data_IF_855975544534
#
_entry.id   IF_855975544534
#
_cell.length_a   1.000
_cell.length_b   1.000
_cell.length_c   1.000
_cell.angle_alpha   90.00
_cell.angle_beta   90.00
_cell.angle_gamma   90.00
#
_symmetry.space_group_name_H-M   'P 1'
#
loop_
_entity.id
_entity.type
_entity.pdbx_description
1 polymer ?
#
# COMPACT_ATOMS: atom_id res chain seq x y z
N UNK A 1 20.92 27.01 -12.77
CA UNK A 1 20.23 26.07 -12.03
C UNK A 1 18.85 26.62 -12.55
N UNK A 2 17.88 25.95 -13.21
CA UNK A 2 16.46 26.21 -13.48
C UNK A 2 15.71 27.01 -12.30
N UNK A 3 14.97 27.86 -12.33
CA UNK A 3 13.65 28.16 -11.14
C UNK A 3 12.55 27.04 -11.18
N UNK A 4 12.58 27.03 -9.83
CA UNK A 4 11.45 25.98 -9.18
C UNK A 4 9.97 26.04 -10.57
N UNK A 5 9.95 27.48 -11.09
CA UNK A 5 8.57 27.35 -11.62
C UNK A 5 9.12 26.88 -13.27
N UNK A 6 10.83 26.67 -13.88
CA UNK A 6 11.00 26.20 -14.72
C UNK A 6 11.02 24.72 -15.03
N UNK A 7 11.35 24.30 -14.03
CA UNK A 7 11.25 22.98 -13.59
C UNK A 7 10.00 22.58 -13.30
N UNK A 8 8.71 23.18 -12.91
CA UNK A 8 7.47 23.12 -12.91
C UNK A 8 6.83 22.55 -14.28
N UNK A 9 6.71 23.71 -14.73
CA UNK A 9 6.83 23.96 -16.58
C UNK A 9 7.51 22.52 -17.23
N UNK A 10 8.37 22.38 -17.12
CA UNK A 10 9.02 21.53 -17.66
C UNK A 10 8.42 20.09 -17.49
N UNK A 11 8.67 19.87 -16.25
CA UNK A 11 8.06 18.69 -15.92
C UNK A 11 6.67 18.31 -16.07
N UNK A 12 5.84 19.26 -16.09
CA UNK A 12 4.09 19.19 -16.22
C UNK A 12 3.99 19.35 -17.36
N UNK A 13 4.39 19.97 -18.48
CA UNK A 13 4.53 19.82 -19.87
C UNK A 13 4.92 18.45 -20.08
N UNK A 14 6.27 17.63 -19.68
CA UNK A 14 6.54 16.05 -20.15
C UNK A 14 5.38 15.53 -20.05
N UNK A 15 4.87 15.68 -18.40
CA UNK A 15 3.41 14.50 -18.13
C UNK A 15 2.22 14.94 -18.55
N UNK A 16 1.95 15.51 -19.48
CA UNK A 16 0.66 16.10 -20.04
C UNK A 16 0.39 15.14 -20.36
N UNK A 17 0.61 14.73 -20.96
CA UNK A 17 -0.21 13.31 -22.33
C UNK A 17 -0.16 12.10 -21.10
N UNK A 18 0.93 11.83 -21.07
CA UNK A 18 0.78 10.34 -19.92
C UNK A 18 -0.38 10.50 -18.70
N UNK A 19 0.11 12.12 -18.15
CA UNK A 19 -1.41 12.11 -17.12
C UNK A 19 -2.77 11.66 -18.00
N UNK A 20 -3.16 12.21 -18.84
CA UNK A 20 -4.52 12.25 -19.79
C UNK A 20 -4.76 10.44 -19.67
N UNK A 21 -3.86 9.93 -20.54
CA UNK A 21 -3.75 8.17 -20.14
C UNK A 21 -3.46 7.62 -19.49
N UNK A 22 -3.12 8.18 -18.06
CA UNK A 22 -3.50 7.88 -16.61
C UNK A 22 -5.10 7.62 -16.13
N UNK A 23 -5.47 9.35 -16.59
CA UNK A 23 -6.80 9.44 -15.90
C UNK A 23 -7.64 8.58 -16.77
N UNK A 24 -7.82 7.98 -18.00
CA UNK A 24 -8.62 7.83 -18.92
C UNK A 24 -8.67 6.22 -18.46
N UNK A 25 -7.32 5.40 -18.21
CA UNK A 25 -7.49 4.26 -17.43
C UNK A 25 -7.88 3.96 -16.10
N UNK A 26 -7.85 5.18 -15.82
CA UNK A 26 -8.53 5.25 -13.77
C UNK A 26 -9.98 5.54 -14.43
N UNK A 27 -10.16 6.20 -15.16
CA UNK A 27 -12.28 6.20 -15.24
C UNK A 27 -12.31 4.62 -15.79
N UNK A 28 -11.26 4.34 -16.43
CA UNK A 28 -12.20 2.43 -17.10
C UNK A 28 -12.38 2.07 -15.88
N UNK A 29 -10.89 1.57 -14.71
CA UNK A 29 -11.37 0.97 -14.15
C UNK A 29 -12.02 1.27 -12.76
N UNK A 30 -12.64 2.29 -12.52
CA UNK A 30 -13.67 2.79 -12.14
C UNK A 30 -14.71 2.38 -12.34
N UNK A 31 -15.22 2.62 -13.59
CA UNK A 31 -16.29 1.94 -14.50
C UNK A 31 -16.62 0.55 -14.41
N UNK A 32 -15.74 -0.28 -14.71
CA UNK A 32 -15.81 -2.09 -14.46
C UNK A 32 -15.74 -2.13 -13.11
N UNK A 33 -15.17 -1.36 -12.08
CA UNK A 33 -15.57 -1.73 -10.40
C UNK A 33 -17.27 -1.73 -10.43
N UNK A 34 -17.61 -0.32 -10.63
CA UNK A 34 -19.28 -0.24 -10.51
C UNK A 34 -20.01 -1.79 -11.07
N UNK A 35 -19.69 -2.10 -11.89
CA UNK A 35 -20.76 -3.09 -12.77
C UNK A 35 -20.10 -4.57 -11.78
N UNK A 36 -19.06 -4.43 -11.41
CA UNK A 36 -18.61 -5.93 -10.41
C UNK A 36 -19.23 -6.05 -9.47
N UNK A 37 -19.67 -4.76 -9.25
CA UNK A 37 -20.34 -4.63 -7.46
C UNK A 37 -21.75 -4.59 -7.51
N UNK A 38 -22.50 -4.47 -8.80
CA UNK A 38 -23.69 -4.94 -8.65
C UNK A 38 -23.96 -6.65 -9.00
N UNK A 39 -23.03 -7.88 -9.66
CA UNK A 39 -23.46 -8.95 -9.94
C UNK A 39 -23.03 -9.76 -8.49
N UNK A 40 -22.28 -8.83 -7.36
CA UNK A 40 -21.41 -9.68 -6.07
C UNK A 40 -22.94 -9.64 -5.21
N UNK A 41 -23.76 -8.66 -5.31
CA UNK A 41 -25.48 -8.60 -4.16
C UNK A 41 -25.93 -10.17 -4.40
N UNK A 42 -26.37 -10.85 -5.31
CA UNK A 42 -26.93 -11.58 -5.71
C UNK A 42 -26.39 -12.89 -5.84
N UNK A 43 -26.43 -13.59 -4.46
CA UNK A 43 -26.65 -14.99 -4.09
C UNK A 43 -26.17 -15.67 -2.53
N UNK A 44 -27.23 -15.75 -1.99
CA UNK A 44 -27.73 -16.16 -0.55
C UNK A 44 -28.23 -17.24 -0.74
N UNK A 45 -27.51 -18.49 -0.36
CA UNK A 45 -28.53 -19.96 -0.47
C UNK A 45 -28.06 -20.89 0.11
N UNK A 46 -29.00 -20.56 1.63
CA UNK A 46 -28.84 -21.51 2.69
C UNK A 46 -28.75 -23.15 2.51
N UNK A 47 -28.47 -23.97 3.44
CA UNK A 47 -28.19 -25.56 3.14
C UNK A 47 -27.69 -25.97 4.36
N UNK A 48 -28.39 -26.13 5.70
CA UNK A 48 -27.92 -26.97 7.01
C UNK A 48 -28.17 -28.71 6.52
N UNK A 49 -26.92 -29.44 6.96
CA UNK A 49 -28.00 -30.98 7.93
C UNK A 49 -26.64 -31.38 7.49
N UNK A 50 -25.98 -32.03 9.16
CA UNK A 50 -25.97 -33.26 10.31
C UNK A 50 -25.61 -34.36 10.42
N UNK A 51 -24.37 -34.43 11.24
CA UNK A 51 -24.33 -36.35 11.93
C UNK A 51 -23.76 -36.92 11.52
N UNK A 52 -23.26 -37.91 11.84
CA UNK A 52 -22.46 -38.43 13.18
C UNK A 52 -21.41 -39.70 13.19
N UNK A 53 -20.72 -39.81 14.21
CA UNK A 53 -20.14 -40.88 14.67
C UNK A 53 -18.80 -41.59 14.09
N UNK A 54 -17.97 -42.65 14.76
CA UNK A 54 -17.77 -42.81 15.91
C UNK A 54 -15.71 -43.26 15.85
N UNK A 55 -15.21 -43.00 17.18
CA UNK A 55 -14.16 -43.62 17.99
C UNK A 55 -13.57 -44.71 17.38
N UNK A 56 -12.04 -44.61 17.90
CA UNK A 56 -11.04 -45.56 18.57
C UNK A 56 -9.60 -44.51 18.53
N UNK A 57 -9.34 -44.68 20.00
CA UNK A 57 -7.94 -44.58 20.58
C UNK A 57 -6.59 -45.38 19.19
N UNK A 58 -5.73 -44.90 19.58
CA UNK A 58 -4.32 -45.06 19.95
C UNK A 58 -3.24 -43.99 19.55
N UNK A 59 -2.39 -43.54 20.89
CA UNK A 59 -0.96 -43.06 21.09
C UNK A 59 0.27 -44.33 21.40
N UNK A 60 1.09 -44.24 20.73
CA UNK A 60 2.18 -43.78 20.73
C UNK A 60 3.44 -42.93 20.03
N UNK A 61 3.76 -41.76 20.91
CA UNK A 61 5.54 -41.82 20.57
C UNK A 61 6.01 -41.44 19.16
N UNK A 62 6.60 -40.48 19.37
CA UNK A 62 7.60 -39.47 19.02
C UNK A 62 8.38 -39.98 17.26
N UNK A 63 7.86 -39.59 16.32
CA UNK A 63 9.08 -38.78 15.51
C UNK A 63 8.24 -38.07 13.99
N UNK A 64 7.70 -37.19 13.64
CA UNK A 64 8.35 -36.36 12.57
C UNK A 64 8.05 -34.71 12.50
N UNK A 65 9.20 -33.78 12.15
CA UNK A 65 8.94 -32.81 12.65
C UNK A 65 7.96 -32.57 11.03
N UNK A 66 6.90 -32.00 11.16
CA UNK A 66 5.91 -32.38 10.02
C UNK A 66 5.94 -31.36 9.07
N UNK A 67 6.01 -31.80 7.81
CA UNK A 67 6.39 -31.25 6.59
C UNK A 67 5.12 -29.86 6.58
N UNK A 68 6.20 -28.67 6.90
CA UNK A 68 5.03 -27.64 6.72
C UNK A 68 3.86 -27.47 5.65
N UNK A 69 2.86 -27.57 5.95
CA UNK A 69 2.09 -27.14 4.62
C UNK A 69 1.76 -26.13 4.56
N UNK A 70 2.35 -25.88 2.94
CA UNK A 70 2.42 -25.19 2.63
C UNK A 70 1.19 -24.31 1.98
N UNK A 71 0.92 -23.00 2.63
CA UNK A 71 -0.66 -22.39 1.79
C UNK A 71 -0.66 -22.27 0.92
N UNK A 72 -1.49 -21.64 -0.09
CA UNK A 72 -1.45 -21.11 -1.17
C UNK A 72 -1.70 -19.65 -0.59
N UNK A 73 -0.92 -18.91 -0.94
CA UNK A 73 -1.14 -17.44 -0.16
C UNK A 73 -1.72 -16.64 -1.48
N UNK A 74 -2.66 -16.05 -0.72
CA UNK A 74 -3.88 -15.08 -2.40
C UNK A 74 -2.99 -13.86 -2.55
N UNK A 75 -1.55 -13.16 -2.15
CA UNK A 75 -1.01 -12.56 -1.65
C UNK A 75 0.23 -12.61 -1.32
N UNK A 76 1.40 -11.80 -1.45
CA UNK A 76 2.83 -12.02 -1.40
C UNK A 76 2.74 -11.06 0.30
N UNK A 77 3.55 -11.75 1.40
CA UNK A 77 3.32 -10.88 2.93
C UNK A 77 4.67 -9.85 2.51
N UNK A 78 4.66 -8.94 3.59
CA UNK A 78 5.11 -7.97 3.39
C UNK A 78 6.90 -8.18 3.91
N UNK A 79 7.10 -8.99 4.31
CA UNK A 79 8.55 -10.01 4.29
C UNK A 79 8.84 -11.01 3.61
N UNK A 80 10.05 -11.45 3.47
CA UNK A 80 10.07 -13.00 2.73
C UNK A 80 9.76 -14.10 3.68
N UNK A 81 9.77 -15.05 3.79
CA UNK A 81 9.58 -15.93 4.54
C UNK A 81 11.00 -16.22 5.76
N UNK A 82 12.00 -16.19 5.28
CA UNK A 82 13.40 -15.91 5.39
C UNK A 82 13.65 -15.27 6.47
N UNK A 83 12.80 -13.79 6.29
CA UNK A 83 12.88 -13.10 7.06
C UNK A 83 12.34 -13.08 8.57
N UNK A 84 11.29 -13.39 8.14
CA UNK A 84 10.00 -13.49 9.11
C UNK A 84 10.89 -14.39 9.99
N UNK A 85 11.14 -15.55 9.24
CA UNK A 85 11.56 -16.83 10.43
C UNK A 85 13.02 -16.38 11.28
N UNK A 86 13.38 -15.24 10.66
CA UNK A 86 15.12 -14.93 11.41
C UNK A 86 14.64 -13.95 12.75
N UNK A 87 13.38 -13.23 12.40
CA UNK A 87 13.15 -12.37 13.12
C UNK A 87 12.36 -13.10 14.93
N UNK A 88 11.18 -13.89 13.79
CA UNK A 88 10.30 -14.59 15.05
C UNK A 88 10.29 -15.84 15.30
N UNK A 89 11.58 -16.75 14.74
CA UNK A 89 11.47 -18.12 14.67
C UNK A 89 10.88 -18.80 14.19
N UNK A 90 9.10 -18.35 13.60
CA UNK A 90 8.68 -18.90 12.72
C UNK A 90 8.17 -18.92 11.34
N UNK A 91 8.31 -19.35 10.58
CA UNK A 91 7.77 -18.87 9.20
C UNK A 91 6.28 -18.57 8.57
N UNK A 92 5.88 -17.97 7.67
CA UNK A 92 4.46 -17.60 7.23
C UNK A 92 3.44 -18.45 7.53
N UNK A 93 4.05 -19.69 7.03
CA UNK A 93 2.80 -20.77 7.20
C UNK A 93 2.37 -21.11 8.15
N UNK A 94 3.42 -21.32 9.67
CA UNK A 94 3.29 -21.47 10.91
C UNK A 94 2.87 -20.38 11.47
N UNK A 95 2.82 -19.07 10.91
CA UNK A 95 2.07 -18.13 11.41
C UNK A 95 0.43 -18.32 11.08
N UNK A 96 0.23 -18.50 10.34
CA UNK A 96 -1.35 -19.09 9.47
C UNK A 96 -1.47 -20.03 10.51
N UNK A 97 -1.07 -20.61 10.42
CA UNK A 97 -1.85 -21.80 11.46
C UNK A 97 -2.12 -21.51 12.61
N UNK A 98 -0.87 -20.75 13.11
CA UNK A 98 -1.03 -20.45 14.67
C UNK A 98 -2.35 -19.08 15.33
N UNK A 99 -2.63 -18.33 14.46
CA UNK A 99 -3.58 -17.32 13.97
C UNK A 99 -4.87 -17.82 13.71
N UNK A 100 -5.31 -18.74 13.36
CA UNK A 100 -6.04 -19.63 12.55
C UNK A 100 -6.28 -20.39 13.71
N UNK A 101 -5.98 -21.28 14.39
CA UNK A 101 -5.65 -22.05 15.05
C UNK A 101 -6.39 -21.16 16.89
N UNK A 102 -5.49 -19.77 16.45
CA UNK A 102 -5.93 -18.65 18.32
C UNK A 102 -7.17 -18.05 17.80
N UNK A 103 -7.09 -17.19 17.54
CA UNK A 103 -8.29 -16.21 17.00
C UNK A 103 -9.02 -16.57 16.28
N UNK A 104 -8.84 -17.46 15.11
CA UNK A 104 -9.38 -17.49 14.03
C UNK A 104 -9.37 -16.97 12.83
N UNK A 105 -9.11 -17.39 11.98
CA UNK A 105 -9.21 -17.22 10.55
C UNK A 105 -9.97 -15.33 10.20
N UNK A 106 -11.09 -14.97 10.58
CA UNK A 106 -12.02 -13.97 10.29
C UNK A 106 -12.00 -13.13 11.57
N UNK A 107 -10.52 -13.66 12.14
CA UNK A 107 -10.94 -12.65 13.62
C UNK A 107 -10.24 -10.71 13.20
N UNK A 108 -11.13 -10.01 13.78
CA UNK A 108 -10.75 -8.62 13.00
C UNK A 108 -8.99 -8.01 13.45
N UNK A 109 -8.93 -7.01 12.62
CA UNK A 109 -7.24 -7.09 12.43
C UNK A 109 -6.25 -6.41 14.27
N UNK A 110 -7.57 -5.53 15.03
CA UNK A 110 -6.90 -5.03 16.18
C UNK A 110 -6.87 -6.40 17.45
N UNK A 111 -7.59 -7.79 17.27
CA UNK A 111 -7.47 -8.66 18.00
C UNK A 111 -6.38 -9.75 17.22
N UNK A 112 -6.07 -9.91 16.17
CA UNK A 112 -4.87 -10.71 15.58
C UNK A 112 -3.28 -9.96 16.20
N UNK A 113 -3.76 -8.78 15.93
CA UNK A 113 -2.16 -7.58 16.79
C UNK A 113 -2.37 -8.03 18.13
N UNK A 114 -3.59 -8.20 18.90
CA UNK A 114 -3.14 -8.40 20.18
C UNK A 114 -2.89 -9.68 20.74
N UNK A 115 -3.53 -10.82 20.04
CA UNK A 115 -2.96 -12.24 19.96
C UNK A 115 -1.69 -12.30 19.92
N UNK A 116 -1.19 -12.03 18.67
CA UNK A 116 0.51 -11.75 18.65
C UNK A 116 1.37 -11.21 19.38
N UNK A 117 0.70 -10.37 19.73
CA UNK A 117 1.48 -9.52 21.07
C UNK A 117 1.02 -10.53 22.38
N UNK A 118 0.35 -10.84 22.57
CA UNK A 118 0.17 -12.04 23.99
C UNK A 118 0.94 -13.41 23.95
N UNK A 119 0.48 -13.96 22.59
CA UNK A 119 1.67 -15.55 22.43
C UNK A 119 2.75 -15.35 22.01
N UNK A 120 3.19 -14.26 21.42
CA UNK A 120 4.73 -14.42 21.18
C UNK A 120 5.68 -13.29 21.66
N UNK A 121 6.94 -12.96 21.53
CA UNK A 121 8.00 -12.47 22.19
C UNK A 121 7.83 -11.08 21.39
N UNK A 122 6.88 -10.96 20.53
CA UNK A 122 7.02 -9.90 19.00
C UNK A 122 6.52 -8.26 19.67
N UNK A 123 7.10 -7.19 19.00
CA UNK A 123 6.77 -5.97 19.83
C UNK A 123 5.28 -5.17 18.60
N UNK A 124 4.90 -4.44 19.16
CA UNK A 124 3.99 -3.89 18.44
C UNK A 124 4.16 -3.79 17.01
N UNK A 125 5.17 -3.13 16.58
CA UNK A 125 5.96 -3.11 15.19
C UNK A 125 5.71 -4.14 14.32
N UNK A 126 6.13 -5.55 14.67
CA UNK A 126 6.20 -6.53 13.92
C UNK A 126 4.91 -7.83 13.89
N UNK A 127 3.83 -6.93 15.30
CA UNK A 127 3.00 -7.73 15.34
C UNK A 127 1.53 -7.25 14.59
N UNK A 128 1.47 -5.93 14.27
CA UNK A 128 1.39 -5.07 13.44
C UNK A 128 1.65 -5.74 11.83
N UNK A 129 2.31 -6.31 11.48
CA UNK A 129 3.23 -6.66 10.27
C UNK A 129 2.59 -7.96 9.97
N UNK A 130 2.35 -8.93 11.07
CA UNK A 130 2.09 -10.15 11.37
C UNK A 130 0.98 -10.42 10.97
N UNK A 131 0.38 -9.46 11.67
CA UNK A 131 -1.42 -8.97 11.41
C UNK A 131 -1.97 -9.01 9.86
N UNK A 132 -0.80 -7.84 9.28
CA UNK A 132 -1.04 -7.21 7.63
C UNK A 132 -0.89 -8.75 7.09
N UNK A 133 0.06 -9.13 7.32
CA UNK A 133 0.64 -10.21 6.16
C UNK A 133 -0.28 -11.46 6.19
N UNK A 134 -0.87 -11.83 7.57
CA UNK A 134 -1.52 -13.06 7.55
C UNK A 134 -2.82 -12.71 6.76
N UNK A 135 -3.48 -11.56 6.66
CA UNK A 135 -4.79 -11.21 6.04
C UNK A 135 -4.68 -10.58 4.60
N UNK A 136 -2.76 -10.69 3.91
CA UNK A 136 -2.83 -10.78 3.09
C UNK A 136 -2.90 -12.07 2.37
N UNK A 137 -1.88 -12.63 2.85
CA UNK A 137 -2.04 -13.82 2.94
C UNK A 137 -3.03 -15.15 2.70
N UNK A 138 -4.68 -14.68 3.52
CA UNK A 138 -5.74 -15.78 3.44
C UNK A 138 -6.58 -14.78 2.79
N UNK A 139 -6.20 -13.86 1.56
CA UNK A 139 -6.49 -13.00 0.50
C UNK A 139 -8.37 -11.91 1.55
N UNK A 140 -7.99 -11.99 2.55
CA UNK A 140 -8.85 -11.17 3.07
C UNK A 140 -8.56 -9.38 3.06
N UNK A 141 -7.32 -8.72 2.64
CA UNK A 141 -6.93 -8.02 2.29
C UNK A 141 -5.90 -7.86 1.15
N UNK A 142 -5.98 -6.96 0.43
CA UNK A 142 -5.32 -6.70 -0.68
C UNK A 142 -4.03 -5.93 -0.62
N UNK A 143 -3.08 -6.23 -1.19
CA UNK A 143 -1.63 -5.98 -0.79
C UNK A 143 -1.53 -4.32 -1.18
N UNK A 144 -1.38 -3.24 -0.47
CA UNK A 144 -1.44 -1.67 -0.67
C UNK A 144 -3.04 -1.41 0.10
N UNK A 145 -4.07 -1.96 0.72
CA UNK A 145 -5.50 -1.89 0.75
C UNK A 145 -5.06 -0.69 2.41
N UNK A 146 -5.69 -0.01 2.59
CA UNK A 146 -5.94 0.47 4.10
C UNK A 146 -7.16 -0.04 4.80
N UNK A 147 -7.27 0.38 6.17
CA UNK A 147 -8.16 -0.51 6.58
C UNK A 147 -9.62 0.59 6.28
N UNK A 148 -9.70 1.24 5.65
CA UNK A 148 -10.86 1.86 5.34
C UNK A 148 -11.25 1.61 4.14
N UNK A 149 -10.60 0.22 3.58
CA UNK A 149 -10.96 0.01 2.65
C UNK A 149 -9.81 0.48 0.60
N UNK A 150 -9.40 1.54 1.32
CA UNK A 150 -8.84 2.29 0.18
C UNK A 150 -7.18 1.62 -0.05
N UNK A 151 -6.73 2.01 -1.06
CA UNK A 151 -5.14 1.43 -2.11
C UNK A 151 -4.44 2.80 -1.71
N UNK A 152 -3.44 2.51 -1.56
CA UNK A 152 -2.28 3.19 -1.28
C UNK A 152 -1.04 3.17 -2.45
N UNK A 153 -0.71 3.93 -3.34
CA UNK A 153 0.18 3.71 -4.34
C UNK A 153 1.34 4.49 -3.76
N UNK A 154 2.77 3.71 -3.59
CA UNK A 154 3.86 4.48 -3.30
C UNK A 154 5.30 4.24 -4.26
N UNK A 155 6.34 5.42 -4.65
CA UNK A 155 7.36 5.60 -4.90
C UNK A 155 8.13 6.31 -4.62
N UNK A 156 9.25 6.25 -4.43
CA UNK A 156 10.91 7.15 -4.15
C UNK A 156 11.96 7.42 -5.28
N UNK A 157 12.54 8.52 -5.34
CA UNK A 157 14.03 8.83 -5.99
C UNK A 157 14.74 8.98 -5.05
N UNK A 158 16.34 8.77 -5.41
CA UNK A 158 16.93 10.20 -4.41
C UNK A 158 17.29 11.01 -5.94
N UNK A 159 16.84 12.49 -5.69
CA UNK A 159 16.93 13.24 -6.26
C UNK A 159 18.07 14.54 -6.28
N UNK A 160 18.92 14.88 -7.08
CA UNK A 160 19.91 15.46 -6.63
C UNK A 160 20.23 16.99 -6.39
N UNK A 161 19.39 17.06 -5.26
CA UNK A 161 19.01 18.17 -5.06
C UNK A 161 18.09 18.34 -3.18
N UNK A 162 19.04 19.35 -2.70
CA UNK A 162 18.47 20.04 -1.57
C UNK A 162 17.25 19.73 -0.87
N UNK A 163 16.51 19.38 -0.36
CA UNK A 163 15.34 19.17 0.50
C UNK A 163 14.50 20.63 0.11
N UNK A 164 15.12 21.53 0.39
CA UNK A 164 14.09 22.80 0.75
C UNK A 164 13.60 23.16 -0.68
N UNK A 165 14.62 22.70 -1.95
CA UNK A 165 14.09 23.50 -2.95
C UNK A 165 13.19 22.32 -3.37
N UNK A 166 12.97 20.92 -3.14
CA UNK A 166 12.03 20.40 -2.92
C UNK A 166 10.47 20.68 -2.23
N UNK A 167 10.94 21.32 -0.79
CA UNK A 167 9.46 21.80 -0.50
C UNK A 167 9.17 22.79 -0.94
N UNK A 168 9.94 23.88 -1.03
CA UNK A 168 9.08 24.80 -1.90
C UNK A 168 8.44 24.82 -2.99
N UNK A 169 9.17 23.94 -3.42
CA UNK A 169 8.19 23.56 -5.03
C UNK A 169 6.71 23.33 -4.74
N UNK A 170 7.04 21.96 -3.56
CA UNK A 170 5.85 21.64 -3.27
C UNK A 170 5.03 22.35 -2.58
N UNK A 171 4.92 23.36 -1.89
CA UNK A 171 4.86 24.09 -0.76
C UNK A 171 3.86 25.15 -1.48
N UNK A 172 4.46 25.73 -3.03
CA UNK A 172 4.12 26.54 -3.83
C UNK A 172 2.99 26.28 -4.46
N UNK A 173 2.10 26.72 -4.39
CA UNK A 173 0.84 26.40 -5.12
C UNK A 173 0.84 26.69 -6.58
N UNK A 174 1.13 27.62 -7.55
CA UNK A 174 1.38 27.32 -8.98
C UNK A 174 2.52 26.83 -9.47
N UNK A 175 3.38 26.50 -8.48
CA UNK A 175 4.63 25.49 -8.99
C UNK A 175 4.19 24.16 -9.05
N UNK A 176 3.45 24.24 -7.61
CA UNK A 176 2.95 22.46 -7.36
C UNK A 176 1.78 22.42 -8.86
N UNK A 177 0.67 23.27 -8.81
CA UNK A 177 -0.47 22.63 -9.86
C UNK A 177 0.52 22.85 -11.01
N UNK A 178 1.16 23.24 -11.65
CA UNK A 178 2.23 23.08 -12.62
C UNK A 178 2.80 21.79 -13.15
N UNK A 179 3.36 21.32 -12.15
CA UNK A 179 4.39 20.27 -11.61
C UNK A 179 3.47 19.31 -11.73
N UNK A 180 2.61 19.34 -11.29
CA UNK A 180 1.72 17.62 -10.82
C UNK A 180 0.48 17.39 -12.37
N UNK A 181 0.14 18.34 -12.79
CA UNK A 181 -1.12 19.39 -13.54
C UNK A 181 -2.83 18.68 -13.09
N UNK A 182 -2.56 18.76 -11.64
CA UNK A 182 -4.00 18.81 -10.99
C UNK A 182 -4.28 19.97 -10.52
N UNK A 183 -5.58 20.18 -10.17
CA UNK A 183 -6.57 21.25 -8.90
C UNK A 183 -5.58 20.73 -7.84
N UNK A 184 -4.93 21.67 -7.05
CA UNK A 184 -4.07 20.95 -5.61
C UNK A 184 -4.93 21.93 -4.42
N UNK A 185 -4.96 21.18 -3.45
CA UNK A 185 -5.19 21.41 -2.13
C UNK A 185 -3.37 21.33 -1.13
N UNK A 186 -2.87 22.20 -0.52
CA UNK A 186 -2.42 21.88 0.51
C UNK A 186 -2.83 21.85 1.46
N UNK A 187 -2.60 21.41 2.72
CA UNK A 187 -3.24 20.41 4.00
C UNK A 187 -2.30 20.46 5.14
N UNK A 188 -0.75 20.74 4.75
CA UNK A 188 0.31 21.08 5.64
C UNK A 188 0.35 22.21 6.20
N UNK A 189 1.66 22.17 7.09
CA UNK A 189 2.34 23.40 7.61
C UNK A 189 3.75 23.24 6.96
N UNK A 190 4.17 24.40 6.33
CA UNK A 190 5.43 24.36 5.46
C UNK A 190 6.66 23.86 6.99
N UNK A 191 6.47 23.89 8.05
CA UNK A 191 7.08 23.06 8.78
C UNK A 191 7.15 21.90 9.02
N UNK A 192 6.38 21.10 8.44
CA UNK A 192 5.70 19.87 8.90
C UNK A 192 6.77 18.64 8.21
N UNK A 193 6.58 17.40 9.18
CA UNK A 193 8.18 16.43 8.14
C UNK A 193 7.46 15.92 6.84
N UNK A 194 6.26 15.68 6.79
CA UNK A 194 5.28 14.89 5.64
C UNK A 194 4.44 16.34 4.72
N UNK A 195 4.49 16.46 3.72
CA UNK A 195 3.32 16.94 3.41
C UNK A 195 2.34 16.72 2.14
N UNK A 196 0.89 16.99 3.36
CA UNK A 196 0.51 16.60 2.46
C UNK A 196 -1.07 17.42 1.74
N UNK A 197 -1.13 16.99 0.41
CA UNK A 197 -1.70 17.41 -0.89
C UNK A 197 -3.42 17.37 -1.19
N UNK A 198 -4.12 17.40 -1.06
CA UNK A 198 -5.07 17.30 -2.08
C UNK A 198 -5.51 17.29 -3.68
N UNK A 199 -5.77 16.20 -4.12
CA UNK A 199 -5.96 16.53 -5.73
C UNK A 199 -7.59 16.22 -6.07
N UNK A 200 -7.61 17.13 -6.76
CA UNK A 200 -8.87 17.07 -8.08
C UNK A 200 -8.72 17.55 -9.32
N UNK A 201 -9.71 17.16 -10.19
CA UNK A 201 -9.56 16.93 -11.50
C UNK A 201 -11.22 17.06 -11.84
N UNK A 202 -11.49 18.46 -12.49
CA UNK A 202 -13.09 19.40 -12.79
C UNK A 202 -13.70 19.28 -11.59
N UNK A 203 -13.17 19.64 -10.34
CA UNK A 203 -13.79 19.80 -9.12
C UNK A 203 -14.42 18.48 -7.97
N UNK A 204 -13.62 17.33 -8.92
CA UNK A 204 -13.73 16.04 -8.87
C UNK A 204 -12.97 15.65 -7.54
N UNK A 205 -12.50 15.10 -6.48
CA UNK A 205 -11.77 14.67 -5.72
C UNK A 205 -11.23 13.14 -6.46
N UNK A 206 -9.74 12.86 -6.46
CA UNK A 206 -9.18 11.96 -7.14
C UNK A 206 -8.45 11.01 -5.97
N UNK A 207 -7.48 12.07 -4.90
CA UNK A 207 -7.55 11.22 -3.41
C UNK A 207 -6.54 12.47 -2.78
N UNK A 208 -5.10 11.58 -2.56
CA UNK A 208 -4.20 13.29 -1.87
C UNK A 208 -2.82 12.18 -2.01
N UNK A 209 -1.82 13.00 -1.95
CA UNK A 209 -0.47 13.17 -1.94
C UNK A 209 -0.24 13.44 -0.41
N UNK A 210 1.08 12.44 -0.18
CA UNK A 210 1.62 12.87 0.72
C UNK A 210 3.29 12.39 0.00
N UNK A 211 3.97 13.56 0.77
CA UNK A 211 5.05 13.70 0.32
C UNK A 211 6.57 13.51 1.69
N UNK A 212 7.41 12.96 0.87
CA UNK A 212 8.23 13.15 2.48
C UNK A 212 9.88 12.94 1.92
N UNK A 213 10.37 13.48 2.51
CA UNK A 213 11.77 14.28 2.37
C UNK A 213 13.17 14.03 3.00
N UNK A 214 13.46 13.07 2.93
CA UNK A 214 14.70 12.24 4.22
C UNK A 214 15.93 12.69 2.81
N UNK A 215 16.61 13.76 3.79
CA UNK A 215 17.95 14.41 3.45
C UNK A 215 18.86 12.96 3.33
N UNK A 216 19.64 13.05 2.15
CA UNK A 216 20.94 12.42 1.68
C UNK A 216 22.34 12.88 1.52
N UNK A 217 23.24 12.21 1.41
CA UNK A 217 24.51 12.92 1.09
C UNK A 217 24.50 13.64 -0.04
N UNK A 218 25.85 14.47 0.29
CA UNK A 218 26.31 15.19 -1.00
C UNK A 218 24.72 16.38 -1.32
N UNK A 219 24.29 16.90 -0.77
CA UNK A 219 22.94 17.54 -0.99
C UNK A 219 22.00 16.61 -1.40
N UNK A 220 21.81 15.99 -1.49
CA UNK A 220 21.01 15.45 -2.60
C UNK A 220 19.70 14.64 -1.40
N UNK A 221 18.52 14.51 -1.83
CA UNK A 221 17.11 14.14 -1.46
C UNK A 221 16.80 13.20 -1.65
N UNK A 222 16.10 11.80 -0.95
CA UNK A 222 15.18 10.41 -1.29
C UNK A 222 14.03 11.39 -0.98
N UNK A 223 13.61 11.49 -1.82
CA UNK A 223 12.22 12.50 -1.99
C UNK A 223 11.19 11.09 -2.41
N UNK A 224 9.94 10.96 -1.28
CA UNK A 224 9.22 9.64 -1.75
C UNK A 224 7.76 10.90 -1.84
N UNK A 225 6.80 9.80 -2.80
CA UNK A 225 5.18 10.10 -2.69
C UNK A 225 4.66 9.06 -2.68
N UNK A 226 3.66 9.25 -1.91
CA UNK A 226 2.42 8.24 -1.61
C UNK A 226 0.94 8.59 -1.92
N UNK A 227 0.14 8.03 -2.82
CA UNK A 227 -0.88 8.48 -3.34
C UNK A 227 -2.01 7.61 -3.28
N UNK A 228 -2.71 8.36 -1.98
CA UNK A 228 -4.01 7.67 -0.89
C UNK A 228 -4.94 7.67 -1.60
N UNK A 229 -6.12 7.11 -1.23
CA UNK A 229 -7.59 6.86 -1.25
C UNK A 229 -8.05 6.60 -2.77
N UNK A 230 -6.97 5.78 -2.99
CA UNK A 230 -7.53 4.75 -4.27
C UNK A 230 -8.56 4.32 -4.13
N UNK A 231 -9.45 4.23 -5.14
CA UNK A 231 -11.26 3.36 -4.35
C UNK A 231 -10.55 1.43 -5.41
N UNK A 232 -9.50 1.22 -6.30
CA UNK A 232 -9.78 -0.42 -6.47
C UNK A 232 -7.97 -0.94 -6.47
N UNK A 233 -7.90 -1.57 -6.33
CA UNK A 233 -6.25 -2.23 -6.23
C UNK A 233 -5.57 -2.11 -8.01
N UNK A 234 -6.43 -1.92 -8.74
CA UNK A 234 -5.46 -1.78 -9.93
C UNK A 234 -5.20 -0.35 -9.97
N UNK A 235 -5.20 0.61 -9.38
CA UNK A 235 -5.10 1.64 -9.31
C UNK A 235 -3.90 1.83 -8.77
N UNK A 236 -3.21 0.83 -7.67
CA UNK A 236 -1.77 0.69 -7.45
C UNK A 236 -0.64 0.83 -8.35
N UNK A 237 -0.79 -0.21 -9.52
CA UNK A 237 0.05 -0.19 -10.22
C UNK A 237 0.07 0.35 -11.19
N UNK A 238 -1.25 1.20 -11.84
CA UNK A 238 -1.56 2.42 -12.63
C UNK A 238 -0.44 3.79 -11.87
N UNK A 239 -1.08 3.72 -10.72
CA UNK A 239 -0.21 5.56 -10.65
C UNK A 239 1.09 5.27 -10.01
N UNK A 240 1.21 3.99 -9.42
CA UNK A 240 3.06 3.37 -9.56
C UNK A 240 3.66 3.74 -10.72
N UNK A 241 2.96 3.15 -12.22
CA UNK A 241 3.75 3.49 -13.37
C UNK A 241 3.97 5.11 -13.46
N UNK A 242 2.75 5.69 -13.63
CA UNK A 242 2.77 7.11 -13.55
C UNK A 242 3.57 7.93 -12.85
N UNK A 243 4.02 8.05 -11.39
CA UNK A 243 5.06 8.32 -10.59
C UNK A 243 6.23 8.33 -10.77
N UNK A 244 6.06 6.54 -11.07
CA UNK A 244 7.71 6.47 -11.74
C UNK A 244 8.64 7.14 -12.75
N UNK A 245 7.95 7.07 -13.63
CA UNK A 245 8.13 8.13 -14.83
C UNK A 245 7.96 9.83 -14.73
N UNK A 246 7.07 9.71 -13.60
CA UNK A 246 6.94 11.73 -12.86
C UNK A 246 8.83 11.83 -11.93
N UNK A 247 8.72 10.91 -11.14
CA UNK A 247 10.01 10.97 -10.79
C UNK A 247 11.43 11.04 -11.81
N UNK A 248 11.12 10.43 -12.33
CA UNK A 248 11.90 10.45 -13.90
C UNK A 248 12.65 11.79 -14.55
N UNK A 249 11.33 12.35 -14.74
CA UNK A 249 11.12 13.85 -15.73
C UNK A 249 12.14 14.64 -14.54
N UNK A 250 11.46 14.40 -13.51
CA UNK A 250 11.88 15.76 -12.47
C UNK A 250 13.52 15.86 -11.64
N UNK A 251 13.95 14.05 -11.42
CA UNK A 251 15.22 13.88 -11.66
C UNK A 251 15.83 15.17 -12.94
N UNK A 252 15.74 14.53 -13.66
CA UNK A 252 16.24 15.11 -15.09
C UNK A 252 16.11 16.61 -14.96
N UNK A 253 14.91 17.17 -14.60
CA UNK A 253 14.89 18.86 -14.68
C UNK A 253 15.52 19.45 -13.82
N UNK A 254 16.71 18.43 -12.30
CA UNK A 254 17.45 19.21 -11.36
C UNK A 254 18.85 18.53 -12.58
N UNK A 255 18.91 17.67 -13.68
CA UNK A 255 20.18 17.65 -14.23
C UNK A 255 20.74 19.18 -14.76
#
# INVERSE_FOLDING_TARGET
MRSPAEISEAVGAKMRDRLQETLARRAELLGVGVDARAEAAGKAGTGASTAASAAASAVPAAASIGEAVRHEWAAPPMHSDAAIRAQTGQGWDEWIDAIDAGVGRDAAHPRIVEWVMANSAQNGWWSQGIAVSFERMTGRRLAGQMPDGTFTANRSRTLPVDREVLRELIADDAARDALLGFETEFRSKVASKTYKVLLARDGQPIGGLLFTFDPAPNGRTKFAIAHEKLQVVDEIELWKAHWGVWLDALELAFA
#
